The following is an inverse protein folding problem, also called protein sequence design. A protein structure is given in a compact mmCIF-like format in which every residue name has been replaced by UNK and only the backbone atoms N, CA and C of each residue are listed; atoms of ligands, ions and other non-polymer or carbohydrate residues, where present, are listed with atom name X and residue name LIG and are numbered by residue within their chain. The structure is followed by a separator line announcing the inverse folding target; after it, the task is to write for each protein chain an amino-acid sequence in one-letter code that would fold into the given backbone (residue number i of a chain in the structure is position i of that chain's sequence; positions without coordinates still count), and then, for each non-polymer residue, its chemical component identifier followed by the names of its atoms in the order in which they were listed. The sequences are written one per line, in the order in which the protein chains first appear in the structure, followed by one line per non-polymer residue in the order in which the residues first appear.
data_IF_604990729672
#
_entry.id   IF_604990729672
#
_cell.length_a   1.000
_cell.length_b   1.000
_cell.length_c   1.000
_cell.angle_alpha   90.00
_cell.angle_beta   90.00
_cell.angle_gamma   90.00
#
_symmetry.space_group_name_H-M   'P 1'
#
loop_
_entity.id
_entity.type
_entity.pdbx_description
1 polymer ?
#
# COMPACT_ATOMS: atom_id res chain seq x y z
N UNK A 1 -0.71 28.61 -19.78
CA UNK A 1 0.21 27.82 -19.03
C UNK A 1 -0.55 26.55 -18.41
N UNK A 2 -0.39 25.70 -19.45
CA UNK A 2 -1.11 24.24 -18.87
C UNK A 2 -0.17 23.56 -18.37
N UNK A 3 -1.08 23.16 -17.34
CA UNK A 3 -0.40 21.79 -16.57
C UNK A 3 -0.28 20.50 -17.32
N UNK A 4 1.23 20.12 -17.07
CA UNK A 4 1.73 18.99 -17.15
C UNK A 4 0.77 17.77 -16.60
N UNK A 5 -0.12 17.64 -16.67
CA UNK A 5 -0.86 16.12 -16.05
C UNK A 5 -0.41 15.37 -17.51
N UNK A 6 1.02 14.43 -16.82
CA UNK A 6 1.24 12.99 -17.83
C UNK A 6 0.06 12.29 -17.51
N UNK A 7 -0.89 12.12 -18.55
CA UNK A 7 -1.96 12.01 -18.84
C UNK A 7 -2.28 10.35 -18.08
N UNK A 8 -3.67 10.00 -17.65
CA UNK A 8 -4.32 8.87 -17.48
C UNK A 8 -4.11 7.67 -18.79
N UNK A 9 -3.94 7.80 -20.02
CA UNK A 9 -3.20 7.14 -21.11
C UNK A 9 -2.11 6.93 -21.42
N UNK A 10 -1.08 7.69 -21.30
CA UNK A 10 0.55 7.78 -21.52
C UNK A 10 1.26 6.90 -20.60
N UNK A 11 0.76 6.28 -19.44
CA UNK A 11 1.09 5.31 -18.72
C UNK A 11 0.58 4.35 -18.82
N UNK A 12 -0.64 3.74 -19.50
CA UNK A 12 -1.29 2.49 -19.38
C UNK A 12 -0.96 2.26 -20.78
N UNK A 13 -0.56 3.42 -21.62
CA UNK A 13 -0.49 3.47 -23.03
C UNK A 13 1.10 3.00 -23.30
N UNK A 14 2.17 2.50 -22.40
CA UNK A 14 2.76 1.90 -22.02
C UNK A 14 2.71 0.15 -21.76
N UNK A 15 2.22 0.11 -23.46
CA UNK A 15 0.98 -1.04 -23.40
C UNK A 15 1.19 -2.42 -22.58
N UNK A 16 -0.44 -2.61 -22.14
CA UNK A 16 -0.37 -3.89 -21.54
C UNK A 16 0.38 -4.76 -21.77
N UNK A 17 0.61 -4.96 -22.81
CA UNK A 17 2.07 -6.02 -23.23
C UNK A 17 3.73 -5.52 -22.68
N UNK A 18 3.85 -4.63 -22.53
CA UNK A 18 5.08 -4.63 -21.33
C UNK A 18 4.42 -5.04 -19.85
N UNK A 19 3.44 -4.42 -19.34
CA UNK A 19 3.44 -4.51 -17.81
C UNK A 19 3.08 -6.33 -17.61
N UNK A 20 2.42 -6.79 -18.88
CA UNK A 20 2.17 -8.69 -19.03
C UNK A 20 3.60 -9.40 -19.48
N UNK A 21 4.64 -8.49 -20.42
CA UNK A 21 5.70 -9.18 -20.56
C UNK A 21 6.71 -9.02 -18.94
N UNK A 22 6.33 -7.74 -18.41
CA UNK A 22 7.10 -7.41 -16.91
C UNK A 22 7.34 -8.72 -16.05
N UNK A 23 5.48 -8.57 -16.07
CA UNK A 23 5.09 -10.00 -15.05
C UNK A 23 5.47 -10.90 -14.74
N UNK A 24 5.81 -11.43 -16.62
CA UNK A 24 5.64 -12.81 -16.93
C UNK A 24 7.39 -12.91 -16.76
N UNK A 25 8.28 -11.83 -17.06
CA UNK A 25 9.52 -12.07 -16.86
C UNK A 25 10.14 -12.40 -15.03
N UNK A 26 9.33 -11.63 -14.19
CA UNK A 26 9.74 -11.60 -12.65
C UNK A 26 9.04 -12.96 -12.42
N UNK A 27 7.56 -13.09 -12.94
CA UNK A 27 6.95 -14.52 -12.43
C UNK A 27 6.37 -15.62 -13.58
N UNK A 28 7.35 -16.04 -13.93
CA UNK A 28 7.31 -17.28 -15.42
C UNK A 28 6.08 -17.78 -14.86
N UNK A 29 5.62 -18.37 -13.72
CA UNK A 29 4.61 -19.18 -13.56
C UNK A 29 3.09 -17.98 -13.58
N UNK A 30 2.77 -17.23 -14.00
CA UNK A 30 1.94 -16.07 -14.13
C UNK A 30 1.56 -15.73 -12.80
N UNK A 31 1.89 -15.98 -11.81
CA UNK A 31 1.89 -15.80 -10.53
C UNK A 31 2.64 -15.76 -9.36
N UNK A 32 2.32 -14.36 -9.00
CA UNK A 32 3.57 -14.18 -7.94
C UNK A 32 3.28 -14.14 -6.98
N UNK A 33 4.28 -14.76 -6.02
CA UNK A 33 4.42 -15.43 -4.30
C UNK A 33 4.61 -14.19 -3.70
N UNK A 34 4.21 -14.37 -2.68
CA UNK A 34 4.57 -13.51 -0.98
C UNK A 34 6.37 -13.11 -1.44
N UNK A 35 6.79 -14.63 -1.44
CA UNK A 35 8.68 -14.65 -1.40
C UNK A 35 9.05 -14.11 -2.56
N UNK A 36 8.18 -14.13 -3.61
CA UNK A 36 8.83 -13.19 -5.10
C UNK A 36 9.05 -11.97 -4.69
N UNK A 37 7.39 -11.47 -4.26
CA UNK A 37 7.03 -9.81 -4.14
C UNK A 37 8.07 -8.87 -2.85
N UNK A 38 8.22 -10.17 -1.92
CA UNK A 38 9.27 -10.00 -0.97
C UNK A 38 10.55 -9.54 -1.33
N UNK A 39 11.55 -10.51 -2.19
CA UNK A 39 12.48 -10.16 -3.15
C UNK A 39 12.43 -9.54 -4.49
N UNK A 40 11.67 -9.14 -4.49
CA UNK A 40 11.36 -7.98 -5.35
C UNK A 40 11.89 -6.47 -4.62
N UNK A 41 11.21 -6.17 -3.72
CA UNK A 41 11.11 -5.32 -2.59
C UNK A 41 12.67 -4.96 -1.83
N UNK A 42 14.01 -5.98 -2.37
CA UNK A 42 15.19 -6.47 -1.50
C UNK A 42 14.95 -6.31 0.05
N UNK A 43 13.62 -7.28 0.27
CA UNK A 43 13.45 -7.06 1.98
C UNK A 43 14.39 -7.68 2.56
N UNK A 44 15.41 -8.32 1.95
CA UNK A 44 16.65 -9.41 2.90
C UNK A 44 17.20 -8.38 3.77
N UNK A 45 16.70 -8.34 4.86
CA UNK A 45 17.26 -7.83 6.08
C UNK A 45 16.72 -6.86 6.81
N UNK A 46 15.57 -6.78 6.51
CA UNK A 46 14.53 -5.98 6.87
C UNK A 46 13.77 -6.43 8.24
N UNK A 47 13.17 -5.90 9.24
CA UNK A 47 12.88 -6.14 10.82
C UNK A 47 12.00 -7.29 10.46
N UNK A 48 10.93 -7.90 11.75
CA UNK A 48 9.82 -8.42 11.31
C UNK A 48 8.63 -7.57 11.75
N UNK A 49 8.77 -6.51 11.65
CA UNK A 49 7.47 -5.52 11.38
C UNK A 49 7.51 -5.08 10.09
N UNK A 50 8.44 -4.46 9.12
CA UNK A 50 8.44 -4.01 7.87
C UNK A 50 8.22 -5.59 6.59
N UNK A 51 8.78 -6.52 7.52
CA UNK A 51 7.88 -8.13 6.93
C UNK A 51 6.65 -8.37 6.82
N UNK A 52 6.01 -8.26 8.10
CA UNK A 52 4.71 -8.04 8.53
C UNK A 52 3.53 -7.09 7.69
N UNK A 53 4.79 -5.19 7.48
CA UNK A 53 3.57 -4.66 6.90
C UNK A 53 3.37 -4.85 5.26
N UNK A 54 4.51 -5.87 4.37
CA UNK A 54 4.78 -6.20 3.16
C UNK A 54 3.53 -7.28 2.92
N UNK A 55 3.56 -8.64 3.85
CA UNK A 55 2.82 -9.29 4.30
C UNK A 55 1.46 -8.84 3.76
N UNK A 56 0.82 -8.04 5.21
CA UNK A 56 -0.49 -7.35 4.53
C UNK A 56 -0.73 -6.77 3.31
N UNK A 57 0.33 -5.72 2.75
CA UNK A 57 0.28 -5.48 1.43
C UNK A 57 -0.34 -6.17 0.16
N UNK A 58 0.47 -7.61 0.96
CA UNK A 58 0.42 -8.39 -0.48
C UNK A 58 -0.89 -8.87 -0.66
N UNK A 59 -1.73 -9.12 0.60
CA UNK A 59 -3.01 -9.84 1.16
C UNK A 59 -4.21 -8.82 0.38
N UNK A 60 -3.58 -7.35 0.78
CA UNK A 60 -4.62 -6.73 0.27
C UNK A 60 -4.89 -6.86 -1.21
N UNK A 61 -3.61 -7.52 -1.92
CA UNK A 61 -3.74 -6.89 -3.36
C UNK A 61 -3.96 -8.42 -4.18
N UNK A 62 -3.76 -10.01 -3.54
CA UNK A 62 -4.89 -10.71 -3.51
C UNK A 62 -6.13 -10.64 -3.06
N UNK A 63 -7.14 -10.67 -4.32
CA UNK A 63 -8.34 -10.18 -3.94
C UNK A 63 -9.30 -11.07 -3.94
N UNK A 64 -8.71 -12.51 -4.46
CA UNK A 64 -9.54 -13.78 -4.12
C UNK A 64 -8.89 -15.00 -3.28
N UNK A 65 -8.20 -14.75 -2.49
CA UNK A 65 -7.35 -15.16 -1.48
C UNK A 65 -6.75 -16.35 -1.64
N UNK A 66 -6.28 -17.35 -2.76
CA UNK A 66 -5.44 -17.92 -3.27
C UNK A 66 -4.23 -17.85 -2.82
N UNK A 67 -3.46 -17.01 -2.34
CA UNK A 67 -2.21 -16.95 -1.89
C UNK A 67 -1.26 -16.49 -3.14
N UNK A 68 -1.45 -16.14 -4.01
CA UNK A 68 -0.93 -15.29 -5.11
C UNK A 68 -1.82 -14.08 -5.53
N UNK A 69 -0.92 -13.10 -6.31
CA UNK A 69 -1.07 -12.16 -7.04
C UNK A 69 -1.21 -12.67 -8.66
N UNK A 70 -2.08 -12.86 -9.21
CA UNK A 70 -2.61 -13.00 -10.76
C UNK A 70 -1.78 -11.90 -11.66
N UNK A 71 -2.07 -11.93 -12.93
CA UNK A 71 -2.01 -10.55 -13.40
C UNK A 71 -2.90 -9.84 -13.53
N UNK A 72 -4.14 -9.86 -13.42
CA UNK A 72 -5.17 -9.08 -13.10
C UNK A 72 -5.15 -8.35 -12.02
N UNK A 73 -5.09 -9.09 -10.90
CA UNK A 73 -4.50 -8.10 -9.68
C UNK A 73 -3.30 -7.38 -9.38
N UNK A 74 -2.67 -7.66 -10.21
CA UNK A 74 -1.22 -7.04 -10.51
C UNK A 74 -1.26 -5.39 -11.08
N UNK A 75 -2.43 -5.61 -12.10
CA UNK A 75 -2.62 -4.59 -12.97
C UNK A 75 -3.79 -3.80 -11.96
N UNK A 76 -4.83 -4.35 -11.34
CA UNK A 76 -5.20 -3.37 -10.89
C UNK A 76 -4.77 -2.77 -9.38
N UNK A 77 -3.68 -3.21 -8.98
CA UNK A 77 -2.52 -2.79 -7.77
C UNK A 77 -2.02 -1.56 -8.40
N UNK A 78 -1.45 -1.92 -9.11
CA UNK A 78 -0.77 -0.15 -10.08
C UNK A 78 -1.55 0.68 -11.06
N UNK A 79 -3.01 0.34 -11.41
CA UNK A 79 -3.84 0.70 -11.29
C UNK A 79 -4.02 1.91 -10.24
N UNK A 80 -4.56 1.79 -9.17
CA UNK A 80 -5.38 2.01 -7.84
C UNK A 80 -3.88 2.53 -7.16
N UNK A 81 -2.48 2.25 -7.06
CA UNK A 81 -1.59 3.08 -6.71
C UNK A 81 -1.04 4.17 -7.53
N UNK A 82 -1.37 4.40 -9.00
CA UNK A 82 -0.61 5.44 -9.44
C UNK A 82 -1.59 6.40 -9.33
N UNK A 83 -3.18 5.69 -9.89
CA UNK A 83 -4.38 6.88 -10.34
C UNK A 83 -5.59 6.70 -9.73
N UNK A 84 -5.29 6.20 -8.60
CA UNK A 84 -6.81 5.45 -8.10
C UNK A 84 -7.45 6.46 -7.09
N UNK A 85 -8.65 6.88 -7.07
CA UNK A 85 -9.52 8.03 -6.06
C UNK A 85 -9.25 8.35 -4.95
N UNK A 86 -9.01 9.40 -4.06
CA UNK A 86 -9.07 9.54 -2.49
C UNK A 86 -9.94 8.04 -2.02
N UNK A 87 -11.09 8.11 -2.64
CA UNK A 87 -11.92 6.78 -1.52
C UNK A 87 -11.74 5.93 -2.25
N UNK A 88 -11.19 5.03 -3.21
CA UNK A 88 -10.98 4.03 -3.49
C UNK A 88 -9.13 3.37 -3.08
N UNK A 89 -8.89 4.32 -2.59
CA UNK A 89 -7.31 4.34 -1.62
C UNK A 89 -8.01 4.23 -0.21
N UNK A 90 -8.49 5.16 -0.05
CA UNK A 90 -9.01 5.36 1.84
C UNK A 90 -9.59 4.10 1.92
N UNK A 91 -10.54 3.21 0.58
CA UNK A 91 -11.32 1.80 1.24
C UNK A 91 -9.97 0.63 0.96
N UNK A 92 -8.65 1.16 0.18
CA UNK A 92 -7.57 -0.23 0.34
C UNK A 92 -6.75 0.12 1.62
N UNK A 93 -6.86 1.48 2.14
CA UNK A 93 -6.42 1.89 3.13
C UNK A 93 -7.11 1.16 4.48
N UNK A 94 -8.16 1.10 4.51
CA UNK A 94 -8.68 0.20 5.24
C UNK A 94 -8.66 -1.39 5.84
N UNK A 95 -8.83 -2.13 3.96
CA UNK A 95 -8.56 -3.24 4.23
C UNK A 95 -7.08 -3.72 4.56
N UNK A 96 -6.35 -2.82 4.64
CA UNK A 96 -4.77 -3.19 4.99
C UNK A 96 -4.65 -2.88 6.61
N UNK A 97 -5.29 -2.08 7.16
CA UNK A 97 -5.27 -1.87 8.69
C UNK A 97 -6.33 -3.04 9.47
N UNK A 98 -7.59 -3.32 8.38
CA UNK A 98 -8.50 -4.60 9.07
C UNK A 98 -7.54 -5.76 9.06
N UNK A 99 -7.09 -6.08 9.53
CA UNK A 99 -5.79 -7.57 9.77
C UNK A 99 -6.73 -8.72 9.92
N UNK A 100 -7.92 -8.80 10.65
CA UNK A 100 -8.60 -9.96 10.70
C UNK A 100 -9.85 -10.11 10.29
N UNK A 101 -10.00 -8.89 9.15
CA UNK A 101 -11.27 -8.69 8.32
C UNK A 101 -12.77 -8.61 8.85
N UNK A 102 -12.80 -8.01 9.84
CA UNK A 102 -14.00 -8.20 10.56
C UNK A 102 -15.12 -7.22 9.81
N UNK A 103 -14.36 -6.30 9.15
CA UNK A 103 -14.64 -5.00 8.54
C UNK A 103 -14.78 -3.74 9.69
N UNK A 104 -14.02 -3.49 10.55
CA UNK A 104 -13.51 -2.84 11.32
C UNK A 104 -12.30 -2.61 11.62
N UNK A 105 -11.41 -1.19 12.39
CA UNK A 105 -10.29 -1.40 12.85
C UNK A 105 -10.31 -1.00 13.96
N UNK A 106 -9.39 -1.60 15.06
CA UNK A 106 -9.12 -1.64 16.51
C UNK A 106 -7.78 -1.00 16.65
N UNK A 107 -7.49 -0.84 17.66
CA UNK A 107 -6.58 0.25 18.41
C UNK A 107 -5.17 -0.44 17.69
N UNK A 108 -4.96 -1.95 17.93
CA UNK A 108 -3.93 -2.40 18.18
C UNK A 108 -3.80 -2.65 16.59
N UNK A 109 -4.22 -2.79 15.55
CA UNK A 109 -4.75 -3.16 14.21
C UNK A 109 -3.98 -1.70 13.57
N UNK A 110 -4.27 -0.61 14.52
CA UNK A 110 -3.52 1.00 13.53
C UNK A 110 -1.95 0.68 14.14
N UNK A 111 -1.96 0.36 15.12
CA UNK A 111 -0.60 0.89 16.05
C UNK A 111 0.44 -0.42 15.27
N UNK A 112 -0.06 -1.44 15.05
CA UNK A 112 0.80 -2.44 13.92
C UNK A 112 1.19 -2.09 12.59
N UNK A 113 0.07 -1.16 12.10
CA UNK A 113 0.47 -0.84 10.48
C UNK A 113 1.41 0.51 10.32
N UNK A 114 1.04 1.29 11.69
CA UNK A 114 1.85 2.60 12.00
C UNK A 114 3.54 2.14 12.49
N UNK A 115 3.93 1.41 13.28
CA UNK A 115 4.92 0.85 13.93
C UNK A 115 5.78 0.10 12.28
N UNK A 116 5.08 -0.42 11.45
CA UNK A 116 5.62 -1.56 10.60
C UNK A 116 5.88 -0.29 9.43
N UNK A 117 5.23 0.93 9.13
CA UNK A 117 5.22 1.52 8.09
C UNK A 117 6.59 2.63 8.55
N UNK A 118 6.78 3.15 9.55
CA UNK A 118 8.05 3.66 10.09
C UNK A 118 8.95 2.91 10.02
N UNK A 119 8.99 1.95 10.37
CA UNK A 119 9.80 1.33 10.13
C UNK A 119 10.52 0.74 8.59
N UNK A 120 9.56 0.82 7.45
CA UNK A 120 10.30 0.90 6.04
C UNK A 120 10.69 2.04 5.72
N UNK A 121 9.67 2.95 6.08
CA UNK A 121 10.52 4.49 5.65
C UNK A 121 11.50 5.32 6.96
N UNK A 122 11.91 4.33 7.58
CA UNK A 122 12.87 4.96 8.75
C UNK A 122 12.30 6.44 8.73
N UNK A 123 10.85 6.74 9.78
CA UNK A 123 10.67 7.91 10.27
C UNK A 123 9.77 7.72 10.88
N UNK A 124 10.64 7.99 12.69
CA UNK A 124 10.07 8.32 13.61
C UNK A 124 9.54 9.45 14.43
N UNK A 125 9.20 10.61 13.34
CA UNK A 125 9.02 11.94 13.86
C UNK A 125 7.57 11.94 15.05
N UNK A 126 7.08 11.03 14.96
CA UNK A 126 5.73 11.32 15.97
C UNK A 126 5.70 9.44 16.44
N UNK A 127 5.45 9.18 18.08
CA UNK A 127 5.16 7.92 18.04
C UNK A 127 3.57 7.06 18.06
N UNK A 128 3.46 6.06 17.08
CA UNK A 128 2.61 5.17 16.61
C UNK A 128 1.70 5.59 17.63
N UNK A 129 1.44 5.33 18.96
CA UNK A 129 0.67 5.52 19.80
C UNK A 129 -0.04 7.04 19.88
N UNK A 130 0.77 7.75 19.79
CA UNK A 130 0.20 9.03 19.74
C UNK A 130 -0.91 9.22 18.42
N UNK A 131 0.02 8.73 17.23
CA UNK A 131 -0.38 8.74 15.60
C UNK A 131 -2.02 8.19 16.00
N UNK A 132 -2.08 6.55 16.69
CA UNK A 132 -2.98 5.85 16.80
C UNK A 132 -4.53 6.95 17.53
N UNK A 133 -4.36 7.51 18.80
CA UNK A 133 -4.80 7.96 19.65
C UNK A 133 -5.41 9.32 18.89
N UNK A 134 -4.39 10.49 18.14
CA UNK A 134 -4.85 11.42 17.63
C UNK A 134 -6.32 11.07 16.48
N UNK A 135 -6.12 9.89 15.68
CA UNK A 135 -7.08 9.45 14.99
C UNK A 135 -8.42 9.11 15.49
N UNK A 136 -8.32 8.17 16.20
CA UNK A 136 -9.56 8.05 17.88
C UNK A 136 -10.44 8.90 18.00
N UNK A 137 -9.31 9.92 18.51
CA UNK A 137 -10.04 11.17 18.79
C UNK A 137 -11.17 12.28 17.99
N UNK A 138 -10.35 12.13 16.92
CA UNK A 138 -11.15 12.90 15.79
C UNK A 138 -12.02 11.67 14.87
N UNK A 139 -11.96 10.76 14.99
CA UNK A 139 -12.39 10.18 13.38
C UNK A 139 -13.82 8.57 14.45
N UNK A 140 -13.44 8.34 15.55
CA UNK A 140 -14.17 7.47 16.30
C UNK A 140 -14.97 8.54 17.33
N UNK A 141 -16.15 8.84 16.04
CA UNK A 141 -17.23 10.17 16.79
C UNK A 141 -18.32 9.11 17.64
N UNK A 142 -18.33 7.95 17.64
CA UNK A 142 -19.36 7.02 17.93
C UNK A 142 -18.94 6.80 19.32
N UNK A 143 -17.34 5.69 20.10
CA UNK A 143 -16.71 6.30 21.15
C UNK A 143 -16.57 4.68 21.17
N UNK A 144 -17.29 3.75 19.83
CA UNK A 144 -17.15 2.04 20.23
C UNK A 144 -16.04 1.77 20.20
N UNK A 145 -14.91 1.97 20.13
CA UNK A 145 -13.29 2.01 20.06
C UNK A 145 -12.62 0.87 18.62
N UNK A 146 -14.31 1.06 18.18
CA UNK A 146 -13.42 0.24 16.77
C UNK A 146 -13.96 1.39 15.68
N UNK A 147 -13.64 1.28 14.44
CA UNK A 147 -13.72 2.39 13.15
C UNK A 147 -14.10 1.28 12.42
N UNK A 148 -15.59 2.07 11.71
CA UNK A 148 -16.34 1.48 10.69
C UNK A 148 -15.66 2.30 9.20
N UNK A 149 -15.87 1.40 8.23
CA UNK A 149 -15.34 1.96 7.13
C UNK A 149 -15.83 3.50 6.61
N UNK A 150 -16.86 3.18 7.08
CA UNK A 150 -17.83 4.75 6.98
C UNK A 150 -17.11 5.80 7.78
N UNK A 151 -16.93 5.37 9.15
CA UNK A 151 -16.34 6.18 10.18
C UNK A 151 -14.88 6.88 9.29
N UNK A 152 -14.07 6.05 8.90
CA UNK A 152 -12.99 6.17 8.49
C UNK A 152 -12.68 6.81 7.49
N UNK A 153 -13.32 6.57 6.33
CA UNK A 153 -13.69 7.45 5.58
C UNK A 153 -14.03 8.91 5.57
N UNK A 154 -15.00 8.86 6.41
CA UNK A 154 -15.49 10.49 6.62
C UNK A 154 -15.02 10.81 7.05
N UNK A 155 -14.18 10.42 8.46
CA UNK A 155 -12.95 10.86 9.45
C UNK A 155 -11.91 11.66 8.62
N UNK A 156 -11.03 10.48 7.82
CA UNK A 156 -10.15 11.10 6.93
C UNK A 156 -10.63 12.11 6.31
N UNK A 157 -11.61 12.30 5.81
CA UNK A 157 -12.19 13.70 4.69
C UNK A 157 -12.54 14.83 5.33
N UNK A 158 -12.70 14.71 6.66
CA UNK A 158 -13.24 15.89 7.42
C UNK A 158 -12.09 16.51 8.13
N UNK A 159 -11.08 15.62 7.86
CA UNK A 159 -9.22 16.06 8.89
C UNK A 159 -8.70 16.00 7.70
N UNK A 160 -8.24 16.81 6.93
CA UNK A 160 -7.22 17.02 6.38
C UNK A 160 -5.68 16.74 6.67
N UNK A 161 -5.49 17.07 7.87
CA UNK A 161 -4.13 16.69 8.31
C UNK A 161 -4.18 15.02 8.27
N UNK A 162 -5.50 14.27 9.11
CA UNK A 162 -5.07 13.09 8.80
C UNK A 162 -5.31 12.83 7.28
N UNK A 163 -6.01 12.59 6.69
CA UNK A 163 -5.58 12.57 5.27
C UNK A 163 -4.51 12.68 4.61
N UNK A 164 -3.73 13.48 4.64
CA UNK A 164 -2.69 13.88 4.32
C UNK A 164 -1.41 13.07 4.68
N UNK A 165 -1.29 12.99 6.35
CA UNK A 165 -0.85 11.83 6.99
C UNK A 165 -0.70 10.48 6.76
N UNK A 166 -1.96 9.80 6.61
CA UNK A 166 -2.54 8.79 5.99
C UNK A 166 -1.50 8.89 4.35
N UNK A 167 -2.10 9.76 3.27
CA UNK A 167 -1.64 9.29 2.35
C UNK A 167 0.08 9.72 2.11
N UNK A 168 0.59 10.47 3.02
CA UNK A 168 2.10 10.31 2.95
C UNK A 168 2.46 8.57 3.52
N UNK A 169 2.16 8.25 4.70
CA UNK A 169 2.57 7.35 5.36
C UNK A 169 2.49 6.33 4.71
N UNK A 170 1.38 5.93 3.42
CA UNK A 170 0.90 4.97 2.33
C UNK A 170 1.72 5.28 1.14
N UNK A 171 2.28 6.39 0.95
CA UNK A 171 3.33 6.86 -0.35
C UNK A 171 3.82 5.58 -0.83
N UNK A 172 3.24 4.79 -1.50
CA UNK A 172 4.10 3.16 -1.96
C UNK A 172 4.40 3.56 -3.42
N UNK A 173 4.62 5.01 -3.69
CA UNK A 173 5.89 5.81 -4.85
C UNK A 173 7.00 5.37 -5.00
N UNK A 174 7.64 4.98 -3.78
CA UNK A 174 8.89 4.02 -4.19
C UNK A 174 8.43 2.90 -4.04
N UNK A 175 7.88 1.87 -3.69
CA UNK A 175 7.20 0.55 -4.40
C UNK A 175 6.81 0.48 -5.65
N UNK A 176 6.12 1.43 -5.92
CA UNK A 176 6.35 1.73 -7.50
C UNK A 176 7.38 2.04 -8.10
N UNK A 177 8.06 2.91 -8.04
CA UNK A 177 9.45 3.08 -8.49
C UNK A 177 9.98 1.87 -8.66
N UNK A 178 10.25 0.78 -7.58
CA UNK A 178 10.78 -0.29 -7.53
C UNK A 178 10.31 -0.92 -8.85
N UNK A 179 8.54 -1.45 -8.33
CA UNK A 179 7.71 -2.12 -9.53
C UNK A 179 8.00 -1.76 -11.39
N UNK A 180 7.94 -0.54 -11.40
CA UNK A 180 7.66 0.46 -12.54
C UNK A 180 9.54 0.31 -13.50
N UNK A 181 10.56 0.57 -12.32
CA UNK A 181 12.17 0.55 -13.03
C UNK A 181 12.44 -0.53 -13.00
N UNK A 182 12.28 -1.63 -12.73
CA UNK A 182 12.92 -3.30 -12.71
C UNK A 182 14.13 -3.14 -12.66
N UNK A 183 14.98 -3.24 -11.27
CA UNK A 183 16.31 -3.37 -11.48
C UNK A 183 17.00 -2.92 -12.24
N UNK A 184 17.16 -1.44 -12.09
CA UNK A 184 18.12 -0.92 -13.07
C UNK A 184 19.29 -0.37 -11.84
N UNK A 185 20.04 -2.24 -12.20
CA UNK A 185 21.46 -1.95 -11.55
C UNK A 185 21.60 -3.47 -11.17
N UNK A 186 22.53 -4.53 -12.07
CA UNK A 186 23.10 -5.67 -11.82
C UNK A 186 24.21 -4.73 -13.01
N UNK A 187 25.02 -3.69 -12.38
CA UNK A 187 26.47 -3.02 -12.81
C UNK A 187 27.31 -4.22 -12.11
N UNK A 188 27.50 -5.22 -12.93
CA UNK A 188 28.91 -6.39 -12.77
C UNK A 188 30.11 -5.64 -12.56
N UNK A 189 30.52 -5.46 -10.94
CA UNK A 189 31.82 -4.86 -10.82
C UNK A 189 32.39 -6.31 -11.06
N UNK A 190 33.38 -5.76 -11.88
CA UNK A 190 34.65 -7.19 -12.43
C UNK A 190 35.48 -7.30 -10.72
#
# INVERSE_FOLDING_TARGET
MGAHGSNLDDILEEDMHHWYTKFMRESPSGLMTLFELKTTLEMNGMTEEASSYVDQVFFTFDMDGDGYIDFVEYIAAISLLLKGEVNQKLKWYFKLFDQDGNGKIDKDELETIFKAIQDITRSYDIPPEEIVTLIYERIDVKGEGELTLEEFITGAREHPDIMDMLTKMMDLTHVLEIIIKGQTKKKAVK
#
